data_IF_442200415347
#
_entry.id   IF_442200415347
#
_cell.length_a   1.000
_cell.length_b   1.000
_cell.length_c   1.000
_cell.angle_alpha   90.00
_cell.angle_beta   90.00
_cell.angle_gamma   90.00
#
_symmetry.space_group_name_H-M   'P 1'
#
loop_
_entity.id
_entity.type
_entity.pdbx_description
1 polymer ?
#
# COMPACT_ATOMS: atom_id res chain seq x y z
N UNK A 1 -18.01 -16.14 -38.88
CA UNK A 1 -16.91 -17.92 -38.84
C UNK A 1 -15.65 -17.31 -37.83
N UNK A 2 -16.08 -16.27 -37.24
CA UNK A 2 -14.34 -16.02 -36.41
C UNK A 2 -14.91 -15.93 -34.52
N UNK A 3 -15.88 -15.67 -34.53
CA UNK A 3 -16.37 -15.61 -32.94
C UNK A 3 -15.71 -17.29 -31.88
N UNK A 4 -15.51 -18.05 -32.62
CA UNK A 4 -15.76 -19.28 -32.08
C UNK A 4 -14.39 -19.91 -31.87
N UNK A 5 -12.93 -18.83 -31.27
CA UNK A 5 -12.15 -19.23 -30.32
C UNK A 5 -12.28 -18.62 -29.04
N UNK A 6 -12.99 -17.77 -28.91
CA UNK A 6 -13.67 -16.83 -27.62
C UNK A 6 -13.42 -17.39 -26.17
N UNK A 7 -13.36 -18.95 -26.24
CA UNK A 7 -13.05 -19.90 -25.47
C UNK A 7 -13.19 -21.22 -25.54
N UNK A 8 -11.60 -21.33 -25.93
CA UNK A 8 -11.09 -22.49 -25.55
C UNK A 8 -10.53 -22.51 -24.30
N UNK A 9 -10.72 -22.35 -23.20
CA UNK A 9 -11.26 -23.05 -21.73
C UNK A 9 -9.88 -22.71 -20.64
N UNK A 10 -10.30 -21.32 -20.98
CA UNK A 10 -9.54 -20.82 -18.98
C UNK A 10 -9.29 -21.75 -18.52
N UNK A 11 -8.18 -22.40 -18.20
CA UNK A 11 -7.48 -22.25 -16.96
C UNK A 11 -5.96 -21.44 -17.17
N UNK A 12 -5.78 -20.84 -17.87
CA UNK A 12 -4.40 -20.44 -17.87
C UNK A 12 -4.90 -19.11 -16.56
N UNK A 13 -4.38 -19.46 -15.02
CA UNK A 13 -4.75 -18.27 -14.40
C UNK A 13 -3.71 -17.37 -15.17
N UNK A 14 -4.64 -15.66 -15.14
CA UNK A 14 -3.68 -14.88 -16.28
C UNK A 14 -2.76 -14.58 -15.31
N UNK A 15 -1.59 -14.93 -15.96
CA UNK A 15 -0.35 -14.85 -15.56
C UNK A 15 0.25 -13.01 -14.56
N UNK A 16 -0.80 -11.82 -14.97
CA UNK A 16 -0.93 -10.60 -14.00
C UNK A 16 -1.99 -11.01 -12.92
N UNK A 17 -2.95 -11.77 -12.84
CA UNK A 17 -3.43 -12.53 -11.14
C UNK A 17 -2.39 -13.26 -10.78
N UNK A 18 -2.07 -13.96 -11.33
CA UNK A 18 -0.99 -15.23 -10.45
C UNK A 18 0.38 -13.74 -9.57
N UNK A 19 0.96 -12.95 -10.78
CA UNK A 19 1.48 -12.62 -10.55
C UNK A 19 1.25 -11.22 -9.16
N UNK A 20 0.13 -10.47 -9.58
CA UNK A 20 -0.76 -9.73 -8.68
C UNK A 20 -0.64 -10.67 -7.11
N UNK A 21 -1.34 -11.61 -7.23
CA UNK A 21 -1.37 -12.34 -6.02
C UNK A 21 -0.51 -12.37 -4.95
N UNK A 22 1.06 -13.23 -6.13
CA UNK A 22 2.07 -13.81 -5.18
C UNK A 22 3.09 -12.35 -5.14
N UNK A 23 2.92 -11.12 -5.52
CA UNK A 23 3.03 -10.00 -5.14
C UNK A 23 2.64 -9.11 -4.05
N UNK A 24 1.32 -9.12 -3.69
CA UNK A 24 0.99 -8.62 -2.78
C UNK A 24 1.02 -9.77 -1.33
N UNK A 25 1.07 -10.89 -1.48
CA UNK A 25 1.16 -11.81 -0.34
C UNK A 25 2.46 -11.74 -0.18
N UNK A 26 3.64 -11.30 -0.64
CA UNK A 26 5.03 -11.11 -0.31
C UNK A 26 5.10 -10.25 0.32
N UNK A 27 5.35 -9.00 -0.07
CA UNK A 27 4.62 -7.72 0.22
C UNK A 27 4.26 -7.66 0.95
N UNK A 28 3.01 -7.88 1.34
CA UNK A 28 1.98 -7.65 3.17
C UNK A 28 2.41 -8.80 3.66
N UNK A 29 3.15 -9.81 3.61
CA UNK A 29 3.64 -10.80 4.74
C UNK A 29 4.97 -9.95 5.15
N UNK A 30 5.85 -9.81 3.94
CA UNK A 30 6.81 -9.02 4.85
C UNK A 30 6.87 -7.69 5.75
N UNK A 31 5.86 -7.26 5.22
CA UNK A 31 5.51 -5.91 6.03
C UNK A 31 4.94 -6.77 7.49
N UNK A 32 4.04 -7.35 7.63
CA UNK A 32 3.64 -7.66 8.51
C UNK A 32 4.12 -8.50 9.76
N UNK A 33 5.86 -9.35 9.18
CA UNK A 33 6.39 -9.96 9.91
C UNK A 33 7.49 -8.24 10.53
N UNK A 34 7.40 -7.71 9.65
CA UNK A 34 8.45 -6.38 10.39
C UNK A 34 8.04 -5.69 10.98
N UNK A 35 6.91 -5.13 10.92
CA UNK A 35 5.89 -5.00 12.31
C UNK A 35 5.68 -5.25 13.44
N UNK A 36 5.66 -6.78 13.17
CA UNK A 36 5.58 -7.54 14.68
C UNK A 36 6.99 -7.46 15.36
N UNK A 37 7.73 -7.32 14.98
CA UNK A 37 9.38 -7.51 15.64
C UNK A 37 9.35 -6.25 15.85
N UNK A 38 9.03 -4.63 15.42
CA UNK A 38 9.05 -2.85 15.76
C UNK A 38 7.95 -3.39 16.90
N UNK A 39 7.08 -3.87 17.31
CA UNK A 39 6.03 -4.39 18.22
C UNK A 39 6.88 -4.86 19.28
N UNK A 40 7.41 -6.04 19.37
CA UNK A 40 8.05 -6.67 20.35
C UNK A 40 9.21 -5.78 21.04
N UNK A 41 9.64 -4.44 20.76
CA UNK A 41 10.71 -3.79 21.29
C UNK A 41 9.81 -2.35 21.52
N UNK A 42 8.89 -2.26 21.10
CA UNK A 42 7.76 -1.14 21.74
C UNK A 42 7.45 -0.94 23.02
N UNK A 43 8.00 -0.18 23.88
CA UNK A 43 7.75 0.07 25.26
C UNK A 43 7.28 1.48 25.46
N UNK A 44 5.74 1.24 26.31
CA UNK A 44 4.82 2.64 25.96
C UNK A 44 5.88 3.89 27.17
N UNK A 45 6.24 3.65 28.20
CA UNK A 45 6.79 4.00 29.41
C UNK A 45 7.49 5.44 28.42
N UNK A 46 8.37 4.94 28.26
CA UNK A 46 9.57 5.92 27.45
C UNK A 46 9.52 6.51 26.08
N UNK A 47 8.25 6.34 25.38
CA UNK A 47 8.14 6.21 24.53
C UNK A 47 6.92 7.37 24.65
N UNK A 48 5.95 7.41 25.15
CA UNK A 48 4.84 8.12 25.52
C UNK A 48 5.38 9.30 26.44
N UNK A 49 6.60 9.55 27.10
CA UNK A 49 7.98 10.48 27.60
C UNK A 49 8.61 10.92 26.03
N UNK A 50 8.55 10.72 25.13
CA UNK A 50 9.39 11.49 24.17
C UNK A 50 10.95 11.15 24.54
N UNK A 51 11.29 9.96 25.27
CA UNK A 51 13.18 9.60 26.03
C UNK A 51 13.64 9.68 24.94
N UNK A 52 15.04 11.04 24.76
CA UNK A 52 15.70 10.80 23.60
C UNK A 52 16.54 9.82 23.59
N UNK A 53 16.92 8.98 24.55
CA UNK A 53 17.93 8.13 24.35
C UNK A 53 17.58 6.81 23.55
N UNK A 54 16.35 6.48 24.34
CA UNK A 54 15.47 5.45 24.01
C UNK A 54 14.63 5.68 22.53
N UNK A 55 14.48 6.67 22.37
CA UNK A 55 14.42 7.25 20.62
C UNK A 55 15.39 7.62 19.53
N UNK A 56 16.64 7.51 19.97
CA UNK A 56 17.85 7.46 19.88
C UNK A 56 18.29 5.42 19.19
N UNK A 57 17.91 5.14 19.99
CA UNK A 57 17.95 3.51 20.00
C UNK A 57 17.10 3.16 19.23
N UNK A 58 15.37 3.46 19.18
CA UNK A 58 14.73 3.24 18.51
C UNK A 58 15.00 3.26 16.63
N UNK A 59 15.32 4.57 16.38
CA UNK A 59 15.86 4.91 15.11
C UNK A 59 16.63 4.29 14.54
N UNK A 60 17.85 4.08 15.47
CA UNK A 60 19.23 3.61 15.18
C UNK A 60 18.24 1.74 14.41
N UNK A 61 18.06 0.77 15.54
CA UNK A 61 16.86 -0.12 14.72
C UNK A 61 16.53 0.03 13.40
N UNK A 62 15.31 1.08 13.67
CA UNK A 62 14.39 1.34 11.93
C UNK A 62 15.16 1.62 11.26
N UNK A 63 16.49 2.20 11.36
CA UNK A 63 17.21 2.52 10.17
C UNK A 63 17.84 0.98 9.36
N UNK A 64 18.24 0.23 10.69
CA UNK A 64 18.38 -1.33 10.04
C UNK A 64 17.57 -2.29 9.23
N UNK A 65 16.36 -2.06 9.45
CA UNK A 65 15.01 -2.33 8.74
C UNK A 65 14.80 -2.01 7.79
N UNK A 66 15.25 -0.53 7.52
CA UNK A 66 14.39 0.44 6.62
C UNK A 66 14.56 -0.72 5.17
N UNK A 67 15.35 -0.93 4.68
CA UNK A 67 16.12 -1.60 3.36
C UNK A 67 14.91 -2.78 2.88
N UNK A 68 14.64 -3.54 4.51
CA UNK A 68 13.46 -4.50 3.95
C UNK A 68 11.82 -3.73 3.80
N UNK A 69 11.46 -2.96 4.86
CA UNK A 69 10.32 -2.05 4.66
C UNK A 69 10.48 -2.03 3.30
N UNK A 70 11.24 -0.72 2.52
CA UNK A 70 11.25 -0.26 1.27
C UNK A 70 10.96 -1.49 0.21
N UNK A 71 11.59 -2.95 -0.04
CA UNK A 71 11.64 -3.60 -1.14
C UNK A 71 9.99 -4.47 -0.29
N UNK A 72 9.34 -4.58 0.93
CA UNK A 72 7.91 -4.80 1.19
C UNK A 72 6.91 -3.49 0.31
N UNK A 73 7.45 -2.33 -0.06
CA UNK A 73 6.45 -1.45 0.13
C UNK A 73 6.69 -1.55 -1.50
N UNK A 74 7.81 -1.95 -2.06
CA UNK A 74 7.77 -2.05 -3.61
C UNK A 74 7.37 -3.50 -4.21
N UNK A 75 7.41 -4.23 -3.66
CA UNK A 75 6.02 -5.85 -3.85
C UNK A 75 4.87 -5.08 -3.77
N UNK A 76 4.47 -4.62 -2.42
CA UNK A 76 2.75 -4.30 -2.29
C UNK A 76 2.54 -3.20 -3.38
N UNK A 77 3.14 -2.43 -3.80
CA UNK A 77 2.83 -1.26 -4.86
C UNK A 77 2.63 -2.24 -6.40
N UNK A 78 4.08 -2.79 -6.67
CA UNK A 78 3.49 -4.11 -8.32
C UNK A 78 2.72 -4.45 -7.84
N UNK A 79 2.35 -5.06 -6.92
CA UNK A 79 1.12 -5.90 -6.64
C UNK A 79 0.02 -5.39 -6.99
N UNK A 80 -0.29 -4.07 -6.32
CA UNK A 80 -1.25 -3.40 -6.93
C UNK A 80 -1.25 -2.85 -7.97
N UNK A 81 -0.13 -2.53 -8.87
CA UNK A 81 -0.44 -1.82 -10.28
C UNK A 81 -0.59 -3.67 -10.76
N UNK A 82 -0.51 -4.41 -10.99
CA UNK A 82 -0.41 -5.51 -11.41
C UNK A 82 -1.89 -5.95 -11.27
N UNK A 83 -2.80 -6.04 -10.22
CA UNK A 83 -3.70 -6.39 -9.85
C UNK A 83 -4.92 -5.57 -10.82
N UNK A 84 -4.28 -3.70 -11.35
CA UNK A 84 -5.18 -3.42 -12.09
C UNK A 84 -5.30 -4.29 -14.07
N UNK A 85 -5.01 -4.85 -13.87
CA UNK A 85 -5.07 -5.55 -15.49
C UNK A 85 -6.12 -6.82 -15.08
N UNK A 86 -6.32 -7.47 -14.19
CA UNK A 86 -7.46 -8.41 -14.00
C UNK A 86 -8.41 -7.86 -13.79
N UNK A 87 -8.64 -6.71 -12.81
CA UNK A 87 -9.77 -5.99 -12.79
C UNK A 87 -10.36 -5.54 -13.94
N UNK A 88 -9.48 -4.67 -14.72
CA UNK A 88 -10.20 -4.26 -16.17
C UNK A 88 -10.30 -5.54 -17.09
N UNK A 89 -9.61 -6.66 -16.67
CA UNK A 89 -10.59 -7.76 -17.43
C UNK A 89 -11.43 -8.23 -17.71
N UNK A 90 -11.90 -8.48 -16.35
CA UNK A 90 -12.94 -8.61 -15.88
C UNK A 90 -14.33 -7.91 -15.75
N UNK A 91 -14.01 -6.68 -15.95
CA UNK A 91 -14.93 -5.13 -16.23
C UNK A 91 -14.96 -5.47 -18.20
N UNK A 92 -14.13 -5.71 -18.65
CA UNK A 92 -14.23 -5.87 -20.07
C UNK A 92 -15.26 -6.90 -20.79
N UNK A 93 -15.03 -8.41 -19.74
CA UNK A 93 -16.10 -9.27 -20.19
C UNK A 93 -17.01 -9.18 -19.44
N UNK A 94 -17.37 -8.81 -18.02
CA UNK A 94 -19.11 -8.41 -17.54
C UNK A 94 -19.86 -7.42 -18.67
N UNK A 95 -18.98 -6.49 -19.48
CA UNK A 95 -19.39 -5.13 -20.51
C UNK A 95 -20.12 -6.19 -21.90
N UNK A 96 -19.77 -7.16 -22.03
CA UNK A 96 -19.45 -8.33 -22.88
C UNK A 96 -18.87 -6.86 -24.06
N UNK A 97 -17.87 -6.53 -23.95
CA UNK A 97 -16.95 -5.92 -24.48
C UNK A 97 -17.85 -4.26 -24.88
N UNK A 98 -18.04 -3.86 -23.82
CA UNK A 98 -18.51 -2.33 -23.83
C UNK A 98 -20.14 -1.68 -24.48
N UNK A 99 -20.74 -3.56 -24.61
CA UNK A 99 -22.27 -3.13 -25.15
C UNK A 99 -23.39 -3.47 -23.87
N UNK A 100 -22.86 -3.61 -22.42
CA UNK A 100 -24.02 -3.24 -21.66
C UNK A 100 -23.16 -2.75 -20.30
N UNK A 101 -24.32 -1.93 -19.77
CA UNK A 101 -23.96 -1.21 -18.71
C UNK A 101 -22.73 -0.42 -18.51
N UNK A 102 -22.00 0.10 -19.64
CA UNK A 102 -20.87 0.74 -19.82
C UNK A 102 -20.16 1.80 -19.03
N UNK A 103 -21.37 2.38 -17.98
CA UNK A 103 -20.42 3.40 -17.04
C UNK A 103 -20.61 2.46 -15.54
N UNK A 104 -21.20 1.94 -15.71
CA UNK A 104 -20.80 0.99 -14.22
C UNK A 104 -19.12 0.22 -14.38
N UNK A 105 -18.86 -0.28 -15.55
CA UNK A 105 -17.96 -0.79 -16.11
C UNK A 105 -16.83 -0.12 -16.07
N UNK A 106 -16.54 1.35 -16.84
CA UNK A 106 -15.90 2.51 -17.09
C UNK A 106 -15.64 3.18 -15.50
N UNK A 107 -16.44 2.85 -14.96
CA UNK A 107 -16.21 3.57 -12.98
C UNK A 107 -15.05 2.41 -12.54
N UNK A 108 -15.62 0.64 -12.96
CA UNK A 108 -14.68 0.10 -12.24
C UNK A 108 -13.20 0.44 -12.67
N UNK A 109 -13.27 0.63 -14.03
CA UNK A 109 -11.68 0.95 -14.63
C UNK A 109 -11.14 1.93 -14.18
N UNK A 110 -11.82 3.04 -13.82
CA UNK A 110 -11.47 4.02 -13.24
C UNK A 110 -10.85 4.29 -12.07
N UNK A 111 -11.57 3.12 -11.01
CA UNK A 111 -11.26 3.07 -9.27
C UNK A 111 -10.48 2.43 -9.72
N UNK A 112 -9.87 1.27 -10.31
CA UNK A 112 -8.70 0.39 -10.50
C UNK A 112 -7.43 0.90 -11.27
N UNK A 113 -7.83 1.79 -11.81
CA UNK A 113 -6.86 2.74 -12.40
C UNK A 113 -6.23 3.93 -11.24
N UNK A 114 -7.48 4.54 -10.76
CA UNK A 114 -6.69 5.67 -9.79
C UNK A 114 -6.48 5.27 -8.71
N UNK A 115 -6.93 3.84 -7.82
CA UNK A 115 -6.67 3.24 -6.78
C UNK A 115 -4.87 2.26 -7.07
N UNK A 116 -4.65 2.16 -8.17
CA UNK A 116 -3.23 1.15 -8.23
C UNK A 116 -2.45 2.62 -8.49
N UNK A 117 -2.48 3.77 -9.06
CA UNK A 117 -1.81 5.02 -8.91
C UNK A 117 -1.86 5.75 -7.85
N UNK A 118 -2.78 6.01 -6.81
CA UNK A 118 -2.65 6.26 -5.20
C UNK A 118 -1.90 5.37 -5.00
N UNK A 119 -1.88 4.21 -4.65
CA UNK A 119 -0.73 3.12 -4.12
C UNK A 119 0.57 3.58 -4.41
N UNK A 120 0.92 3.71 -6.34
CA UNK A 120 2.30 3.52 -6.65
C UNK A 120 2.78 5.22 -5.48
N UNK A 121 1.85 6.17 -5.93
CA UNK A 121 2.63 7.22 -5.47
C UNK A 121 2.57 7.54 -3.89
N UNK A 122 1.89 6.35 -3.32
CA UNK A 122 1.91 6.69 -1.74
C UNK A 122 2.56 5.88 -1.19
N UNK A 123 3.16 4.78 -1.52
CA UNK A 123 4.73 4.09 -1.50
C UNK A 123 5.88 5.05 -1.77
N UNK A 124 5.92 5.41 -3.06
CA UNK A 124 6.91 6.58 -3.61
C UNK A 124 7.17 7.45 -2.41
N UNK A 125 6.04 8.30 -2.19
CA UNK A 125 5.99 9.58 -1.10
C UNK A 125 6.71 8.93 0.67
N UNK A 126 6.09 7.74 0.71
CA UNK A 126 6.26 7.25 2.01
C UNK A 126 8.15 6.58 1.69
N UNK A 127 8.80 6.02 0.98
CA UNK A 127 10.30 5.67 0.79
C UNK A 127 10.80 7.40 0.93
N UNK A 128 10.27 7.97 0.23
CA UNK A 128 10.81 9.72 0.31
C UNK A 128 10.96 10.08 1.27
N UNK A 129 9.85 9.96 1.92
CA UNK A 129 9.87 10.38 3.83
C UNK A 129 10.27 9.67 4.23
N UNK A 130 10.65 8.11 4.83
CA UNK A 130 11.56 7.69 5.62
C UNK A 130 13.36 7.68 5.17
N UNK A 131 13.57 7.69 3.93
CA UNK A 131 14.94 8.45 3.39
C UNK A 131 15.17 9.59 3.60
N UNK A 132 14.49 10.35 3.51
CA UNK A 132 14.82 11.56 4.31
C UNK A 132 14.87 11.76 6.12
N UNK A 133 13.62 10.92 6.74
CA UNK A 133 13.93 10.61 8.41
C UNK A 133 15.23 10.19 8.49
N UNK A 134 15.68 9.10 8.04
CA UNK A 134 17.33 8.51 8.01
C UNK A 134 18.14 9.08 7.63
N UNK A 135 18.11 10.07 6.66
CA UNK A 135 19.27 11.11 6.75
C UNK A 135 19.43 12.22 7.68
N UNK A 136 18.35 12.80 8.40
CA UNK A 136 18.43 13.58 9.39
C UNK A 136 18.57 12.57 10.52
N UNK A 137 18.26 11.54 10.70
CA UNK A 137 18.54 10.76 11.78
C UNK A 137 20.29 10.29 12.11
N UNK A 138 20.75 10.65 10.84
CA UNK A 138 22.37 10.19 10.91
C UNK A 138 23.34 10.99 10.68
N UNK A 139 22.69 12.30 10.43
CA UNK A 139 23.63 13.64 9.80
C UNK A 139 23.42 14.75 10.67
N UNK A 140 22.59 15.02 10.96
CA UNK A 140 22.26 15.90 11.51
C UNK A 140 22.98 15.84 13.48
N UNK A 141 22.77 16.94 14.10
CA UNK A 141 22.89 16.75 15.99
C UNK A 141 21.29 16.95 15.88
N UNK A 142 20.93 16.08 16.54
CA UNK A 142 19.97 15.50 17.29
C UNK A 142 19.67 15.90 18.93
N UNK A 143 20.85 15.67 19.48
CA UNK A 143 21.35 15.68 20.57
C UNK A 143 21.43 17.33 21.17
N UNK A 144 22.04 18.14 20.29
CA UNK A 144 22.21 19.35 21.14
C UNK A 144 21.42 20.22 19.70
N UNK A 145 20.19 20.29 19.55
CA UNK A 145 19.77 21.21 18.40
C UNK A 145 19.31 22.43 18.73
N UNK A 146 19.10 23.46 19.86
CA UNK A 146 19.04 24.78 19.56
C UNK A 146 20.27 24.75 20.78
N UNK A 147 21.13 24.21 21.25
CA UNK A 147 22.13 24.67 22.04
C UNK A 147 23.32 23.76 22.11
N UNK A 148 24.76 23.49 21.77
CA UNK A 148 25.51 22.91 22.20
C UNK A 148 25.43 22.06 23.38
N UNK A 149 25.77 22.74 24.55
CA UNK A 149 26.03 21.99 26.02
C UNK A 149 24.58 21.66 25.95
N UNK A 150 23.27 21.87 25.75
CA UNK A 150 22.13 21.85 26.18
C UNK A 150 21.53 20.54 26.45
N UNK A 151 21.95 19.07 25.61
CA UNK A 151 22.20 18.02 25.52
C UNK A 151 20.16 17.72 26.03
N UNK A 152 19.38 18.27 25.22
CA UNK A 152 18.09 18.51 25.66
C UNK A 152 17.45 17.50 24.73
N UNK A 153 17.98 16.87 23.34
CA UNK A 153 17.13 15.88 22.92
C UNK A 153 15.78 16.10 21.93
N UNK A 154 16.05 17.56 21.89
CA UNK A 154 14.94 18.54 21.29
C UNK A 154 14.34 17.84 19.82
N UNK A 155 15.62 17.60 18.96
CA UNK A 155 15.76 16.39 17.99
C UNK A 155 14.89 15.30 17.46
N UNK A 156 15.63 13.99 18.18
CA UNK A 156 14.71 12.84 17.91
C UNK A 156 13.44 13.04 18.80
N UNK A 157 12.97 14.27 19.62
CA UNK A 157 11.36 14.23 19.83
C UNK A 157 10.74 14.92 18.52
N UNK A 158 11.38 15.87 17.85
CA UNK A 158 10.76 16.65 16.77
C UNK A 158 10.41 15.61 15.70
N UNK A 159 11.70 14.86 15.37
CA UNK A 159 11.82 13.68 13.99
C UNK A 159 10.55 12.40 14.46
N UNK A 160 10.56 12.72 16.00
CA UNK A 160 9.16 10.99 16.23
C UNK A 160 8.15 11.67 15.81
N UNK A 161 7.84 13.03 16.31
CA UNK A 161 6.27 13.66 16.44
C UNK A 161 6.18 14.11 15.07
N UNK A 162 7.13 13.98 13.88
CA UNK A 162 6.97 14.40 12.17
C UNK A 162 6.93 12.93 12.13
N UNK A 163 7.98 11.59 12.00
CA UNK A 163 7.61 10.50 11.41
C UNK A 163 5.85 9.55 11.99
N UNK A 164 5.34 10.47 13.25
CA UNK A 164 4.04 9.71 13.46
C UNK A 164 2.73 10.27 12.93
N UNK A 165 3.50 11.61 12.24
CA UNK A 165 1.90 12.96 11.47
C UNK A 165 2.17 12.02 9.88
N UNK A 166 3.59 11.71 9.53
CA UNK A 166 3.72 10.95 8.40
C UNK A 166 2.66 10.15 8.10
N UNK A 167 3.32 8.99 9.37
CA UNK A 167 2.43 7.58 9.44
C UNK A 167 1.37 7.38 9.31
N UNK A 168 0.37 8.21 10.14
CA UNK A 168 -0.95 8.63 10.52
C UNK A 168 -1.40 8.97 8.94
N UNK A 169 -0.69 9.32 8.00
CA UNK A 169 -1.19 10.09 6.45
C UNK A 169 -0.85 8.97 5.97
N UNK A 170 -0.20 8.27 5.89
CA UNK A 170 -0.12 7.01 5.03
C UNK A 170 -1.20 6.03 5.38
N UNK A 171 -1.37 6.09 6.68
CA UNK A 171 -2.82 4.90 7.03
C UNK A 171 -3.70 5.59 6.65
N UNK A 172 -4.42 7.08 6.07
CA UNK A 172 -5.42 7.29 5.71
C UNK A 172 -5.50 7.25 3.98
N UNK A 173 -4.01 7.24 3.34
CA UNK A 173 -4.07 6.71 2.06
C UNK A 173 -4.66 5.35 1.74
N UNK A 174 -3.67 4.50 2.44
CA UNK A 174 -4.61 2.95 2.71
C UNK A 174 -6.15 2.73 2.80
N UNK A 175 -6.22 3.52 4.31
CA UNK A 175 -7.83 2.92 4.36
C UNK A 175 -8.35 3.40 2.95
N UNK A 176 -8.29 4.55 2.28
CA UNK A 176 -8.95 4.70 1.10
C UNK A 176 -9.35 4.01 0.12
N UNK A 177 -7.94 3.46 -0.33
CA UNK A 177 -7.72 2.04 -0.99
C UNK A 177 -8.38 1.18 -0.86
N UNK A 178 -8.86 0.92 0.25
CA UNK A 178 -9.44 -0.26 0.77
C UNK A 178 -10.70 -0.30 0.87
N UNK A 179 -11.29 0.87 0.72
CA UNK A 179 -12.52 1.40 0.79
C UNK A 179 -12.89 1.51 -1.24
N UNK A 180 -12.06 2.08 -1.96
CA UNK A 180 -12.17 1.93 -3.07
C UNK A 180 -12.31 0.59 -3.56
N UNK A 181 -11.25 -0.45 -3.30
CA UNK A 181 -11.67 -1.54 -3.71
C UNK A 181 -12.43 -2.63 -3.41
N UNK A 182 -13.10 -2.45 -1.93
CA UNK A 182 -14.59 -2.68 -1.72
C UNK A 182 -15.64 -2.29 -2.43
N UNK A 183 -15.45 -0.53 -3.25
CA UNK A 183 -16.61 -0.83 -4.16
C UNK A 183 -16.43 -1.16 -5.64
N UNK A 184 -15.24 -1.31 -5.68
CA UNK A 184 -15.05 -1.99 -6.85
C UNK A 184 -16.09 -4.02 -6.92
N UNK A 185 -15.55 -4.50 -5.83
CA UNK A 185 -16.03 -5.63 -5.60
C UNK A 185 -17.17 -5.58 -5.73
N UNK A 186 -18.37 -4.67 -4.38
CA UNK A 186 -19.41 -4.55 -4.41
C UNK A 186 -20.24 -4.35 -6.50
N UNK A 187 -19.23 -3.29 -7.02
CA UNK A 187 -20.04 -3.07 -8.37
C UNK A 187 -19.84 -4.28 -9.25
N UNK A 188 -18.92 -5.33 -9.25
CA UNK A 188 -18.39 -6.40 -9.51
C UNK A 188 -19.89 -7.66 -9.26
N UNK A 189 -19.76 -7.24 -8.15
CA UNK A 189 -21.16 -8.69 -7.45
C UNK A 189 -22.74 -8.36 -7.89
N UNK A 190 -22.76 -6.65 -8.51
CA UNK A 190 -24.02 -6.57 -8.67
C UNK A 190 -23.94 -6.48 -10.36
N UNK A 191 -23.09 -6.51 -10.97
CA UNK A 191 -22.98 -6.69 -12.34
C UNK A 191 -23.10 -8.31 -12.81
N UNK A 192 -22.14 -8.60 -11.83
CA UNK A 192 -22.69 -10.50 -12.28
C UNK A 192 -24.05 -11.02 -12.22
N UNK A 193 -24.45 -9.89 -10.97
CA UNK A 193 -25.84 -10.84 -10.36
C UNK A 193 -26.96 -10.31 -11.94
N UNK A 194 -26.40 -8.98 -12.35
CA UNK A 194 -27.73 -8.74 -13.35
C UNK A 194 -27.81 -9.38 -14.65
N UNK A 195 -26.21 -10.00 -14.86
CA UNK A 195 -25.97 -10.65 -16.04
C UNK A 195 -26.89 -11.84 -16.09
N UNK A 196 -27.27 -13.03 -15.01
CA UNK A 196 -27.84 -13.75 -14.67
C UNK A 196 -29.24 -13.13 -14.38
N UNK A 197 -29.70 -12.56 -14.03
CA UNK A 197 -31.12 -11.85 -14.39
C UNK A 197 -31.41 -11.91 -15.94
N UNK A 198 -30.65 -11.18 -16.42
CA UNK A 198 -31.02 -11.48 -17.87
C UNK A 198 -30.60 -12.60 -19.05
N UNK A 199 -29.95 -12.82 -18.64
CA UNK A 199 -29.48 -14.45 -18.92
C UNK A 199 -29.26 -15.70 -17.94
N UNK A 200 -31.25 -16.07 -17.78
CA UNK A 200 -31.35 -16.95 -17.02
C UNK A 200 -31.07 -18.38 -17.90
N UNK A 201 -30.04 -18.80 -17.49
CA UNK A 201 -30.11 -20.58 -18.10
C UNK A 201 -30.90 -21.33 -17.52
#
# INVERSE_FOLDING_TARGET
MRALSLYSRLPSIDIPTLLSAILLFSGSLMNYVLRLREQDRFEPGPWSALDPDYLADTWEHRREILPMFTIADFLAAFGWFSLCVPIIQVAWILSKGGRRRFGMHLLICAFAISGSLAELLGRLMTIGIESAADWISRYFNLDNWLDEDSGDGLGWRVLEVANFLTTAIVIWIDAFMWFALSGILITIFFSVRSDKEENPD
#
